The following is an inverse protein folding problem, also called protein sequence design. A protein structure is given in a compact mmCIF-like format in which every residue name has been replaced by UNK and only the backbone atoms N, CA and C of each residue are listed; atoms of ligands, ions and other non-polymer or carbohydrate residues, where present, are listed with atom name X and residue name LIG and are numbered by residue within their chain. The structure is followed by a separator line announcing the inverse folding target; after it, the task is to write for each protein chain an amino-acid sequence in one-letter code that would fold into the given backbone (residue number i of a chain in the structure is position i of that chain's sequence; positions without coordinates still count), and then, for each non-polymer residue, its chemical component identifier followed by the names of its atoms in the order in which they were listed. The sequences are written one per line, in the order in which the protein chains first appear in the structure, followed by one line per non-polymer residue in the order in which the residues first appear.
data_IF_400354063520
#
_entry.id   IF_400354063520
#
_cell.length_a   1.000
_cell.length_b   1.000
_cell.length_c   1.000
_cell.angle_alpha   90.00
_cell.angle_beta   90.00
_cell.angle_gamma   90.00
#
_symmetry.space_group_name_H-M   'P 1'
#
loop_
_entity.id
_entity.type
_entity.pdbx_description
1 polymer ?
#
# COMPACT_ATOMS: atom_id res chain seq x y z
N UNK A 1 -5.74 -37.62 36.10
CA UNK A 1 -4.87 -37.11 35.19
C UNK A 1 -5.27 -35.76 34.61
N UNK A 2 -5.45 -35.20 34.52
CA UNK A 2 -6.14 -33.99 33.65
C UNK A 2 -5.36 -33.60 32.33
N UNK A 3 -6.07 -34.40 31.37
CA UNK A 3 -5.20 -34.03 30.14
C UNK A 3 -5.23 -32.35 29.62
N UNK A 4 -4.46 -32.07 29.42
CA UNK A 4 -3.96 -30.63 28.79
C UNK A 4 -4.93 -30.48 27.93
N UNK A 5 -5.69 -28.96 27.84
CA UNK A 5 -6.39 -28.67 26.63
C UNK A 5 -5.32 -28.42 25.54
N UNK A 6 -5.74 -28.93 24.45
CA UNK A 6 -5.09 -29.18 23.28
C UNK A 6 -4.71 -27.59 23.03
N UNK A 7 -3.32 -27.11 22.23
CA UNK A 7 -3.52 -25.61 22.32
C UNK A 7 -4.23 -25.54 20.73
N UNK A 8 -4.84 -24.49 20.81
CA UNK A 8 -5.56 -24.30 19.39
C UNK A 8 -4.62 -24.59 18.13
N UNK A 9 -5.15 -25.38 16.93
CA UNK A 9 -4.23 -25.51 15.64
C UNK A 9 -3.84 -24.40 15.46
N UNK A 10 -3.86 -22.96 15.53
CA UNK A 10 -3.78 -21.73 14.90
C UNK A 10 -2.64 -21.11 15.25
N UNK A 11 -2.02 -20.57 16.35
CA UNK A 11 -0.45 -20.01 16.77
C UNK A 11 0.68 -20.71 16.20
N UNK A 12 0.35 -22.65 15.62
CA UNK A 12 1.44 -23.28 15.44
C UNK A 12 1.76 -22.84 13.85
N UNK A 13 0.30 -22.21 13.13
CA UNK A 13 0.28 -22.30 11.83
C UNK A 13 1.02 -20.46 11.20
N UNK A 14 0.41 -20.13 12.23
CA UNK A 14 1.16 -18.31 12.36
C UNK A 14 2.83 -18.41 12.50
N UNK A 15 3.20 -18.86 13.60
CA UNK A 15 5.05 -19.65 13.19
C UNK A 15 5.76 -20.00 12.11
N UNK A 16 4.37 -20.76 11.28
CA UNK A 16 5.09 -21.05 10.15
C UNK A 16 5.07 -20.50 8.72
N UNK A 17 4.20 -19.03 8.99
CA UNK A 17 4.46 -17.92 8.09
C UNK A 17 5.29 -16.83 8.20
N UNK A 18 5.24 -16.52 9.86
CA UNK A 18 6.34 -15.68 10.20
C UNK A 18 7.95 -15.77 9.28
N UNK A 19 8.32 -15.07 8.85
CA UNK A 19 9.96 -15.57 8.69
C UNK A 19 10.95 -15.05 9.98
N UNK A 20 10.52 -14.70 10.99
CA UNK A 20 10.94 -14.50 12.09
C UNK A 20 10.18 -15.17 13.54
N UNK A 21 10.15 -15.70 14.31
CA UNK A 21 9.71 -16.20 15.61
C UNK A 21 9.10 -14.96 16.28
N UNK A 22 7.69 -15.08 16.25
CA UNK A 22 6.55 -14.05 16.50
C UNK A 22 6.63 -14.45 18.19
N UNK A 23 6.95 -13.37 19.20
CA UNK A 23 7.02 -13.91 20.83
C UNK A 23 5.61 -14.32 21.08
N UNK A 24 6.05 -15.41 22.11
CA UNK A 24 4.66 -15.97 22.25
C UNK A 24 3.67 -15.16 23.41
N UNK A 25 4.05 -14.42 24.08
CA UNK A 25 3.57 -13.15 24.62
C UNK A 25 3.17 -12.59 23.67
N UNK A 26 3.35 -11.86 22.84
CA UNK A 26 2.73 -11.08 21.47
C UNK A 26 1.13 -11.97 20.94
N UNK A 27 1.34 -13.52 20.85
CA UNK A 27 0.21 -14.05 20.08
C UNK A 27 -0.83 -14.12 21.51
N UNK A 28 -0.33 -13.93 22.96
CA UNK A 28 -1.19 -14.18 23.94
C UNK A 28 -2.30 -12.86 24.16
N UNK A 29 -1.72 -12.24 23.82
CA UNK A 29 -2.88 -10.63 23.65
C UNK A 29 -3.46 -10.79 22.53
N UNK A 30 -3.70 -11.48 21.24
CA UNK A 30 -4.21 -11.73 20.53
C UNK A 30 -5.65 -12.63 20.28
N UNK A 31 -6.63 -12.52 20.01
CA UNK A 31 -8.22 -13.23 20.15
C UNK A 31 -7.40 -14.45 18.57
N UNK A 32 -8.20 -15.48 18.78
CA UNK A 32 -8.18 -16.87 17.32
C UNK A 32 -8.69 -16.20 16.09
N UNK A 33 -9.85 -15.14 16.32
CA UNK A 33 -10.09 -14.31 14.83
C UNK A 33 -9.07 -13.21 14.90
N UNK A 34 -8.22 -12.94 15.56
CA UNK A 34 -6.72 -12.08 14.60
C UNK A 34 -5.66 -13.27 14.30
N UNK A 35 -5.62 -14.19 14.75
CA UNK A 35 -4.68 -14.94 13.92
C UNK A 35 -5.36 -15.66 13.23
N UNK A 36 -6.82 -16.31 13.12
CA UNK A 36 -7.05 -16.19 11.70
C UNK A 36 -7.04 -14.87 10.15
N UNK A 37 -7.59 -13.68 10.56
CA UNK A 37 -6.77 -12.59 9.58
C UNK A 37 -5.37 -12.80 9.68
N UNK A 38 -4.62 -13.11 10.64
CA UNK A 38 -2.68 -12.98 9.58
C UNK A 38 -2.67 -13.94 8.52
N UNK A 39 -3.25 -15.30 8.92
CA UNK A 39 -2.93 -16.24 8.22
C UNK A 39 -3.87 -16.41 6.61
N UNK A 40 -5.02 -14.90 6.19
CA UNK A 40 -5.89 -15.26 5.03
C UNK A 40 -5.77 -13.26 4.47
N UNK A 41 -5.64 -13.05 5.40
CA UNK A 41 -5.07 -11.68 4.81
C UNK A 41 -3.68 -10.70 4.93
N UNK A 42 -3.10 -10.86 3.42
CA UNK A 42 -1.91 -10.65 3.15
C UNK A 42 -1.74 -9.40 3.48
N UNK A 43 -2.65 -8.54 3.23
CA UNK A 43 -2.26 -6.81 3.26
C UNK A 43 -2.52 -6.04 4.93
N UNK A 44 -1.25 -6.27 5.73
CA UNK A 44 -1.60 -5.63 6.34
C UNK A 44 -2.06 -3.92 7.29
N UNK A 45 -2.27 -3.33 5.67
CA UNK A 45 -3.23 -2.29 5.85
C UNK A 45 -4.46 -2.41 6.41
N UNK A 46 -5.27 -3.75 6.12
CA UNK A 46 -6.04 -4.29 6.38
C UNK A 46 -6.51 -5.09 7.47
N UNK A 47 -5.43 -4.75 8.37
CA UNK A 47 -5.50 -5.44 9.97
C UNK A 47 -6.33 -4.75 10.95
N UNK A 48 -6.57 -5.43 11.91
CA UNK A 48 -7.15 -4.84 13.10
C UNK A 48 -5.93 -4.30 13.56
N UNK A 49 -5.96 -2.77 14.30
CA UNK A 49 -4.94 -2.71 15.30
C UNK A 49 -4.48 -2.37 16.27
N UNK A 50 -5.26 -3.64 16.68
CA UNK A 50 -4.34 -5.05 17.68
C UNK A 50 -3.04 -5.59 17.08
N UNK A 51 -3.21 -6.20 15.72
CA UNK A 51 -2.64 -6.58 15.16
C UNK A 51 -1.15 -6.19 14.48
N UNK A 52 -1.15 -4.46 14.76
CA UNK A 52 -0.17 -3.94 14.25
C UNK A 52 1.20 -3.85 14.10
N UNK A 53 1.68 -4.31 15.67
CA UNK A 53 2.89 -4.72 15.93
C UNK A 53 3.24 -6.07 15.45
N UNK A 54 2.21 -7.16 14.82
CA UNK A 54 2.49 -8.60 13.94
C UNK A 54 3.39 -8.09 12.77
N UNK A 55 3.07 -6.40 12.30
CA UNK A 55 3.78 -5.97 10.89
C UNK A 55 5.32 -5.98 10.55
N UNK A 56 6.16 -6.22 11.81
CA UNK A 56 7.38 -6.21 11.59
C UNK A 56 8.17 -7.61 11.85
N UNK A 57 7.00 -8.84 11.30
CA UNK A 57 7.63 -10.10 11.47
C UNK A 57 7.05 -10.96 10.06
N UNK A 58 6.51 -9.87 9.33
CA UNK A 58 6.25 -10.61 7.73
C UNK A 58 7.04 -10.42 6.95
N UNK A 59 7.22 -10.89 5.63
CA UNK A 59 7.80 -10.53 4.67
C UNK A 59 8.76 -9.02 4.68
N UNK A 60 10.00 -8.59 4.50
CA UNK A 60 10.11 -7.64 4.39
C UNK A 60 9.39 -6.26 2.82
N UNK A 61 9.04 -7.13 2.15
CA UNK A 61 8.61 -6.47 1.30
C UNK A 61 7.08 -6.12 0.69
N UNK A 62 6.49 -6.75 2.32
CA UNK A 62 4.94 -6.54 3.23
C UNK A 62 4.78 -5.97 3.66
N UNK A 63 6.22 -5.41 4.37
CA UNK A 63 6.28 -4.42 5.41
C UNK A 63 6.30 -3.06 5.07
N UNK A 64 7.16 -3.07 3.81
CA UNK A 64 7.97 -1.88 2.73
C UNK A 64 6.78 -1.76 2.22
N UNK A 65 5.58 -2.12 2.04
CA UNK A 65 4.58 -1.67 1.58
C UNK A 65 3.38 -0.84 2.67
N UNK A 66 2.94 -1.79 3.44
CA UNK A 66 2.12 -1.35 4.42
C UNK A 66 2.88 0.23 5.22
N UNK A 67 4.25 0.01 5.20
CA UNK A 67 5.38 1.20 5.57
C UNK A 67 4.84 2.29 4.64
N UNK A 68 4.77 2.27 3.41
CA UNK A 68 5.01 3.31 2.57
C UNK A 68 3.12 3.54 2.45
N UNK A 69 1.63 2.92 2.97
CA UNK A 69 0.75 2.72 2.79
C UNK A 69 0.36 4.24 4.18
N UNK A 70 1.51 4.03 5.31
CA UNK A 70 0.84 4.74 6.39
C UNK A 70 1.82 6.69 5.50
N UNK A 71 2.99 6.31 5.21
CA UNK A 71 3.83 7.41 4.90
C UNK A 71 3.34 8.38 3.31
N UNK A 72 3.14 7.57 2.88
CA UNK A 72 2.48 8.36 1.55
C UNK A 72 1.98 9.30 1.76
N UNK A 73 0.02 8.85 2.13
CA UNK A 73 -1.02 10.20 2.68
C UNK A 73 -0.30 11.70 3.38
N UNK A 74 0.51 11.25 4.25
CA UNK A 74 1.10 12.56 4.42
C UNK A 74 2.12 12.97 3.73
N UNK A 75 2.52 12.78 2.90
CA UNK A 75 3.23 13.48 1.16
C UNK A 75 2.29 13.82 0.38
N UNK A 76 0.96 13.34 0.32
CA UNK A 76 -0.27 13.69 -0.83
C UNK A 76 0.24 15.40 -1.14
N UNK A 77 0.01 16.03 -0.39
CA UNK A 77 -0.28 17.37 -0.47
C UNK A 77 1.32 18.02 -1.27
N UNK A 78 1.95 17.36 -1.40
CA UNK A 78 3.65 17.63 -2.18
C UNK A 78 3.53 17.10 -3.61
N UNK A 79 2.29 17.07 -4.35
CA UNK A 79 2.27 16.00 -5.60
C UNK A 79 1.19 16.48 -5.77
N UNK A 80 0.05 16.11 -5.12
CA UNK A 80 -1.30 16.73 -5.35
C UNK A 80 -1.50 18.43 -5.89
N UNK A 81 -1.37 18.57 -5.40
CA UNK A 81 -1.49 20.53 -5.75
C UNK A 81 -0.43 20.68 -6.83
N UNK A 82 0.74 20.32 -6.86
CA UNK A 82 1.41 20.33 -8.18
C UNK A 82 0.77 19.98 -9.86
N UNK A 83 0.43 18.94 -9.30
CA UNK A 83 -0.08 17.50 -10.38
C UNK A 83 -1.63 18.60 -11.31
N UNK A 84 -2.23 18.97 -9.81
CA UNK A 84 -3.72 19.57 -10.43
C UNK A 84 -3.18 20.79 -10.96
N UNK A 85 -2.40 22.24 -10.72
CA UNK A 85 -1.72 22.77 -11.29
C UNK A 85 -1.30 22.64 -12.63
N UNK A 86 -0.46 21.55 -12.78
CA UNK A 86 0.39 21.51 -14.15
C UNK A 86 -1.39 20.69 -15.10
N UNK A 87 -1.99 19.58 -14.38
CA UNK A 87 -3.28 19.24 -15.54
C UNK A 87 -4.51 20.46 -15.80
N UNK A 88 -4.51 21.80 -14.77
CA UNK A 88 -5.27 22.97 -15.09
C UNK A 88 -4.77 23.19 -16.25
N UNK A 89 -3.27 23.72 -16.48
CA UNK A 89 -2.98 24.80 -17.01
C UNK A 89 -2.78 23.94 -18.51
N UNK A 90 -2.20 22.64 -18.69
CA UNK A 90 -2.17 21.74 -20.16
C UNK A 90 -4.11 22.01 -20.54
N UNK A 91 -5.07 21.71 -19.79
CA UNK A 91 -6.95 21.63 -19.92
C UNK A 91 -6.89 23.80 -20.41
N UNK A 92 -6.27 24.33 -19.97
CA UNK A 92 -6.61 25.72 -20.27
C UNK A 92 -6.02 26.05 -21.76
N UNK A 93 -4.28 25.59 -21.48
CA UNK A 93 -4.03 25.66 -23.41
C UNK A 93 -4.78 24.79 -24.47
N UNK A 94 -5.55 23.56 -23.66
CA UNK A 94 -6.42 23.00 -24.92
C UNK A 94 -7.80 23.33 -25.45
N UNK A 95 -8.26 24.15 -24.61
CA UNK A 95 -9.37 24.71 -24.46
C UNK A 95 -9.22 25.98 -25.22
N UNK A 96 -7.92 26.83 -25.26
CA UNK A 96 -7.41 28.16 -26.45
C UNK A 96 -7.79 27.56 -27.16
N UNK A 97 -7.07 26.04 -27.83
CA UNK A 97 -6.81 25.79 -29.24
C UNK A 97 -7.56 25.03 -29.82
N UNK A 98 -8.66 24.10 -29.04
CA UNK A 98 -10.14 23.09 -29.24
C UNK A 98 -11.44 23.99 -28.89
N UNK A 99 -11.41 25.35 -29.43
CA UNK A 99 -13.04 25.74 -29.01
C UNK A 99 -14.19 25.02 -29.19
N UNK A 100 -14.17 23.79 -29.54
CA UNK A 100 -15.49 23.22 -29.28
C UNK A 100 -15.09 21.54 -29.68
N UNK A 101 -15.39 20.90 -28.81
CA UNK A 101 -15.78 19.52 -28.10
C UNK A 101 -15.36 18.56 -26.23
N UNK A 102 -16.49 19.41 -25.52
CA UNK A 102 -16.72 18.90 -24.45
C UNK A 102 -16.90 17.30 -24.53
N UNK A 103 -16.35 16.64 -25.35
CA UNK A 103 -16.54 15.08 -25.03
C UNK A 103 -15.17 14.27 -25.22
N UNK A 104 -13.88 14.89 -24.81
CA UNK A 104 -12.85 14.41 -24.79
C UNK A 104 -12.02 14.78 -23.52
N UNK A 105 -12.58 14.79 -22.51
CA UNK A 105 -11.95 14.96 -21.56
C UNK A 105 -11.12 13.68 -20.81
N UNK A 106 -11.85 12.85 -20.64
CA UNK A 106 -11.24 11.15 -20.38
C UNK A 106 -10.41 10.96 -21.64
N UNK A 107 -10.56 11.34 -22.26
CA UNK A 107 -9.24 10.68 -23.30
C UNK A 107 -8.52 11.44 -22.87
N UNK A 108 -8.13 13.03 -22.90
CA UNK A 108 -7.37 13.88 -22.74
C UNK A 108 -6.65 13.54 -21.24
N UNK A 109 -7.32 13.06 -20.09
CA UNK A 109 -6.70 12.77 -18.94
C UNK A 109 -6.31 11.38 -19.08
N UNK A 110 -6.67 10.36 -19.48
CA UNK A 110 -5.93 9.27 -20.31
C UNK A 110 -4.43 9.42 -20.72
N UNK A 111 -4.19 10.37 -22.18
CA UNK A 111 -3.31 10.74 -22.53
C UNK A 111 -2.35 11.30 -21.29
N UNK A 112 -2.82 12.50 -20.96
CA UNK A 112 -1.91 13.13 -19.73
C UNK A 112 -1.75 11.91 -18.31
N UNK A 113 -2.25 10.95 -18.06
CA UNK A 113 -1.54 9.54 -17.26
C UNK A 113 -0.32 9.15 -18.05
N UNK A 114 -1.04 8.50 -19.15
CA UNK A 114 0.09 7.70 -19.74
C UNK A 114 1.66 8.29 -20.05
N UNK A 115 1.33 9.88 -20.74
CA UNK A 115 3.02 10.56 -20.51
C UNK A 115 3.37 10.68 -18.73
N UNK A 116 2.59 11.20 -18.02
CA UNK A 116 3.29 11.15 -16.29
C UNK A 116 4.28 9.73 -16.27
N UNK A 117 3.64 8.26 -16.65
CA UNK A 117 4.27 7.08 -16.43
C UNK A 117 5.27 7.22 -17.24
N UNK A 118 5.42 7.44 -18.83
CA UNK A 118 6.55 8.00 -19.24
C UNK A 118 7.81 8.30 -18.50
N UNK A 119 7.31 10.10 -18.51
CA UNK A 119 8.43 10.83 -17.80
C UNK A 119 8.70 9.97 -16.27
N UNK A 120 8.04 9.61 -15.35
CA UNK A 120 8.36 8.92 -14.33
C UNK A 120 9.57 8.04 -14.65
N UNK A 121 9.23 6.70 -16.11
CA UNK A 121 9.72 5.56 -15.84
C UNK A 121 11.21 5.99 -16.57
N UNK A 122 11.28 7.53 -17.35
CA UNK A 122 12.29 7.82 -17.59
C UNK A 122 13.28 8.62 -16.80
N UNK A 123 12.76 9.29 -15.50
CA UNK A 123 13.50 9.81 -14.90
C UNK A 123 13.78 9.08 -13.42
N UNK A 124 13.43 8.01 -13.56
CA UNK A 124 14.22 7.00 -12.72
C UNK A 124 15.31 6.04 -13.14
N UNK A 125 15.20 6.29 -14.40
CA UNK A 125 16.27 4.95 -15.31
C UNK A 125 17.70 6.28 -15.30
N UNK A 126 17.38 7.47 -15.48
CA UNK A 126 18.48 8.52 -15.17
C UNK A 126 19.19 8.61 -14.05
N UNK A 127 18.47 8.58 -13.01
CA UNK A 127 19.10 8.70 -11.70
C UNK A 127 19.75 7.26 -11.37
N UNK A 128 19.53 6.09 -11.80
CA UNK A 128 20.30 4.93 -11.93
C UNK A 128 21.34 4.52 -12.63
N UNK A 129 22.15 5.76 -13.38
CA UNK A 129 23.42 6.17 -14.36
C UNK A 129 23.98 6.85 -13.63
N UNK A 130 24.11 7.15 -12.26
CA UNK A 130 24.80 8.46 -12.13
C UNK A 130 25.19 7.64 -10.29
#
# INVERSE_FOLDING_TARGET
MVDKPDKPLIPSRVLLLGEQSIPQELLDTLEDAHLQIFMREPDPALWPREMEALVQYIAPRDRIAFDLSKIMPLHDSTIVKPLQNWAQSVLNDLSERNASHTDHSESVLEEMLKYLEGVLVQGLNRSRKI
#
